data_IF_963422364719
#
_entry.id   IF_963422364719
#
_cell.length_a   1.000
_cell.length_b   1.000
_cell.length_c   1.000
_cell.angle_alpha   90.00
_cell.angle_beta   90.00
_cell.angle_gamma   90.00
#
_symmetry.space_group_name_H-M   'P 1'
#
loop_
_entity.id
_entity.type
_entity.pdbx_description
1 polymer ?
#
# COMPACT_ATOMS: atom_id res chain seq x y z
N UNK A 1 14.00 39.66 -0.37
CA UNK A 1 15.03 38.75 -1.25
C UNK A 1 14.19 37.24 -0.74
N UNK A 2 13.60 36.63 -0.99
CA UNK A 2 13.09 35.02 -0.99
C UNK A 2 14.30 34.13 -1.33
N UNK A 3 14.16 32.99 -0.42
CA UNK A 3 14.58 31.83 -0.81
C UNK A 3 13.82 30.68 0.03
N UNK A 4 12.83 30.18 -0.75
CA UNK A 4 11.97 29.25 -0.57
C UNK A 4 12.81 27.72 -1.26
N UNK A 5 13.67 26.91 -0.35
CA UNK A 5 14.08 25.62 -0.29
C UNK A 5 12.97 24.77 -0.35
N UNK A 6 12.90 23.97 -2.27
CA UNK A 6 12.06 22.65 -2.31
C UNK A 6 12.50 21.82 -2.43
N UNK A 7 12.67 20.66 -1.20
CA UNK A 7 13.09 19.09 -0.76
C UNK A 7 12.11 18.22 -2.27
N UNK A 8 12.67 18.35 -2.92
CA UNK A 8 11.89 17.46 -4.09
C UNK A 8 13.16 16.48 -4.09
N UNK A 9 12.93 15.14 -3.65
CA UNK A 9 13.43 13.80 -4.10
C UNK A 9 12.63 12.82 -3.46
N UNK A 10 11.66 12.47 -4.08
CA UNK A 10 11.05 11.18 -3.85
C UNK A 10 11.83 10.28 -5.42
N UNK A 11 12.52 10.41 -5.42
CA UNK A 11 12.91 9.01 -6.38
C UNK A 11 12.32 8.25 -6.60
N UNK A 12 11.42 7.91 -7.30
CA UNK A 12 10.79 6.40 -7.40
C UNK A 12 11.66 5.35 -7.96
N UNK A 13 12.59 4.78 -7.52
CA UNK A 13 13.58 3.54 -7.90
C UNK A 13 12.18 3.03 -8.78
N UNK A 14 12.59 2.48 -10.16
CA UNK A 14 11.98 2.03 -11.05
C UNK A 14 12.02 0.35 -11.31
N UNK A 15 12.14 0.21 -10.31
CA UNK A 15 12.55 -1.76 -9.85
C UNK A 15 11.32 -1.97 -10.15
N UNK A 16 12.44 -3.48 -10.89
CA UNK A 16 11.00 -4.55 -11.40
C UNK A 16 9.90 -4.88 -10.23
N UNK A 17 10.49 -5.16 -8.78
CA UNK A 17 9.79 -5.36 -7.67
C UNK A 17 8.05 -3.93 -6.96
N UNK A 18 8.97 -2.72 -7.33
CA UNK A 18 7.90 -1.34 -7.49
C UNK A 18 7.02 -2.01 -8.04
N UNK A 19 7.34 -2.13 -9.29
CA UNK A 19 6.01 -2.35 -10.42
C UNK A 19 5.18 -3.53 -9.76
N UNK A 20 5.76 -4.28 -9.58
CA UNK A 20 4.82 -5.53 -9.49
C UNK A 20 4.12 -5.20 -8.23
N UNK A 21 4.70 -4.53 -7.61
CA UNK A 21 3.42 -4.18 -5.93
C UNK A 21 2.66 -3.00 -6.22
N UNK A 22 3.08 -2.20 -7.21
CA UNK A 22 2.05 -0.93 -7.80
C UNK A 22 0.74 -1.53 -8.07
N UNK A 23 0.88 -2.89 -9.62
CA UNK A 23 0.01 -3.41 -9.63
C UNK A 23 -0.59 -4.45 -8.89
N UNK A 24 -0.19 -4.99 -7.76
CA UNK A 24 -0.83 -5.81 -6.99
C UNK A 24 -1.93 -5.01 -5.89
N UNK A 25 -1.33 -3.79 -5.50
CA UNK A 25 -1.98 -2.97 -5.00
C UNK A 25 -3.03 -2.42 -5.35
N UNK A 26 -3.27 -1.54 -7.00
CA UNK A 26 -3.91 -1.40 -7.66
C UNK A 26 -5.34 -2.55 -7.85
N UNK A 27 -4.90 -3.67 -8.12
CA UNK A 27 -5.68 -5.18 -8.04
C UNK A 27 -6.79 -5.15 -6.91
N UNK A 28 -5.95 -4.86 -5.81
CA UNK A 28 -6.99 -4.96 -4.39
C UNK A 28 -7.86 -4.08 -4.25
N UNK A 29 -7.20 -2.84 -4.66
CA UNK A 29 -8.61 -1.43 -4.86
C UNK A 29 -9.51 -1.77 -5.56
N UNK A 30 -8.81 -2.26 -6.60
CA UNK A 30 -10.19 -2.29 -7.74
C UNK A 30 -11.28 -3.14 -7.74
N UNK A 31 -10.67 -4.39 -6.83
CA UNK A 31 -11.33 -5.84 -6.58
C UNK A 31 -10.97 -6.31 -5.25
N UNK A 32 -12.37 -5.19 -4.21
CA UNK A 32 -11.57 -5.51 -2.51
C UNK A 32 -11.68 -7.41 -2.37
N UNK A 33 -10.85 -8.25 -1.67
CA UNK A 33 -11.08 -8.77 -1.06
C UNK A 33 -11.92 -9.10 0.16
N UNK A 34 -13.35 -9.79 0.08
CA UNK A 34 -14.07 -9.78 1.24
C UNK A 34 -13.34 -10.79 2.32
N UNK A 35 -13.25 -9.84 3.72
CA UNK A 35 -12.71 -10.53 5.17
C UNK A 35 -11.66 -9.67 5.32
N UNK A 36 -10.81 -9.45 3.95
CA UNK A 36 -9.43 -8.66 4.01
C UNK A 36 -9.84 -7.12 4.11
N UNK A 37 -9.01 -6.24 4.64
CA UNK A 37 -8.58 -4.81 4.56
C UNK A 37 -7.03 -4.57 3.97
N UNK A 38 -6.96 -4.06 3.20
CA UNK A 38 -5.40 -3.82 2.77
C UNK A 38 -5.66 -1.97 2.43
N UNK A 39 -4.06 -2.00 3.81
CA UNK A 39 -3.65 -0.24 3.36
C UNK A 39 -2.03 -0.22 2.58
N UNK A 40 -1.97 0.70 2.41
CA UNK A 40 -0.35 1.07 2.62
C UNK A 40 -0.29 1.81 3.90
N UNK A 41 1.37 2.23 5.06
CA UNK A 41 0.99 2.66 5.89
C UNK A 41 1.76 4.44 5.59
N UNK A 42 2.18 4.19 4.47
CA UNK A 42 2.69 5.34 3.57
C UNK A 42 2.60 4.74 1.89
N UNK A 43 1.79 5.79 1.55
CA UNK A 43 1.86 5.61 -0.42
C UNK A 43 3.15 6.34 -1.00
N UNK A 44 4.35 6.51 -0.07
CA UNK A 44 5.52 7.13 -0.32
C UNK A 44 6.42 5.37 -0.73
N UNK A 45 6.27 4.63 0.36
CA UNK A 45 6.72 3.06 0.58
C UNK A 45 5.72 1.72 0.42
N UNK A 46 5.84 1.05 -0.52
CA UNK A 46 5.17 0.19 -1.53
C UNK A 46 5.55 -1.29 -0.46
N UNK A 47 6.89 -0.93 0.76
CA UNK A 47 6.57 -1.99 0.77
C UNK A 47 6.41 -2.11 2.76
N UNK A 48 5.39 -1.58 2.68
CA UNK A 48 4.91 -1.70 4.13
C UNK A 48 3.27 -1.26 4.41
N UNK A 49 2.54 -2.36 4.47
CA UNK A 49 1.29 -2.26 4.81
C UNK A 49 0.71 -2.69 5.97
N UNK A 50 -0.48 -2.22 6.14
CA UNK A 50 -1.06 -2.65 6.76
C UNK A 50 -2.55 -3.39 6.14
N UNK A 51 -2.55 -4.95 7.08
CA UNK A 51 -3.37 -5.56 6.15
C UNK A 51 -4.58 -6.20 7.78
N UNK A 52 -5.60 -5.94 7.58
CA UNK A 52 -6.92 -6.50 8.41
C UNK A 52 -7.49 -8.07 7.95
N UNK A 53 -7.49 -8.66 8.66
CA UNK A 53 -8.11 -10.38 8.38
C UNK A 53 -9.18 -10.74 9.40
N UNK A 54 -10.40 -10.26 8.62
CA UNK A 54 -11.68 -10.97 9.45
C UNK A 54 -11.66 -12.34 9.47
N UNK A 55 -12.05 -12.67 11.01
CA UNK A 55 -12.07 -13.97 10.71
C UNK A 55 -13.56 -14.78 10.04
N UNK A 56 -13.13 -16.15 9.66
CA UNK A 56 -14.46 -16.49 9.02
C UNK A 56 -15.53 -17.21 10.43
N UNK A 57 -16.86 -16.67 9.86
CA UNK A 57 -17.64 -17.29 11.29
C UNK A 57 -17.91 -18.58 11.34
N UNK A 58 -18.18 -18.89 12.59
CA UNK A 58 -17.98 -19.94 13.28
C UNK A 58 -16.07 -20.72 13.40
N UNK A 59 -15.63 -19.90 13.68
CA UNK A 59 -14.26 -19.98 14.11
C UNK A 59 -13.85 -19.19 15.33
N UNK A 60 -12.56 -19.73 15.79
CA UNK A 60 -11.80 -18.69 17.51
C UNK A 60 -11.75 -17.33 16.69
N UNK A 61 -12.09 -16.97 15.44
CA UNK A 61 -11.48 -15.68 15.29
C UNK A 61 -12.53 -14.70 14.62
N UNK A 62 -14.03 -15.38 14.48
CA UNK A 62 -15.31 -14.42 14.55
C UNK A 62 -15.35 -13.12 15.04
#
# INVERSE_FOLDING_TARGET
TTATTHYTSSRTSNSPSIRALQLEYSKLQKEPVEGFTVKLDDDSNLYKWHVGIFGPPDTLYE
#
